data_IF_889845612268
#
_entry.id   IF_889845612268
#
_cell.length_a   1.000
_cell.length_b   1.000
_cell.length_c   1.000
_cell.angle_alpha   90.00
_cell.angle_beta   90.00
_cell.angle_gamma   90.00
#
_symmetry.space_group_name_H-M   'P 1'
#
loop_
_entity.id
_entity.type
_entity.pdbx_description
1 polymer ?
#
# COMPACT_ATOMS: atom_id res chain seq x y z
N UNK A 1 -7.88 -29.61 13.64
CA UNK A 1 -7.12 -28.35 14.33
C UNK A 1 -8.48 -27.20 14.27
N UNK A 2 -8.59 -27.21 15.61
CA UNK A 2 -9.63 -26.13 15.48
C UNK A 2 -9.61 -25.15 15.03
N UNK A 3 -10.60 -24.55 14.32
CA UNK A 3 -10.61 -23.43 13.32
C UNK A 3 -10.75 -22.42 14.92
N UNK A 4 -9.99 -21.61 14.79
CA UNK A 4 -9.08 -20.15 15.42
C UNK A 4 -10.16 -19.16 14.14
N UNK A 5 -10.66 -18.29 15.42
CA UNK A 5 -11.57 -17.39 14.56
C UNK A 5 -10.49 -15.97 15.19
N UNK A 6 -9.98 -15.19 14.10
CA UNK A 6 -9.14 -13.91 14.27
C UNK A 6 -10.00 -12.77 13.83
N UNK A 7 -10.18 -12.38 14.56
CA UNK A 7 -10.99 -10.62 14.55
C UNK A 7 -9.96 -9.50 14.99
N UNK A 8 -9.33 -8.72 14.06
CA UNK A 8 -8.90 -7.73 14.02
C UNK A 8 -9.64 -6.44 14.70
N UNK A 9 -8.54 -5.77 16.16
CA UNK A 9 -9.29 -4.76 16.69
C UNK A 9 -8.70 -3.77 16.66
N UNK A 10 -7.23 -3.91 15.99
CA UNK A 10 -6.15 -2.33 15.20
C UNK A 10 -5.57 -2.56 14.99
N UNK A 11 -5.24 -1.49 13.24
CA UNK A 11 -4.45 -1.63 12.87
C UNK A 11 -3.78 -0.33 12.40
N UNK A 12 -2.29 -0.45 12.82
CA UNK A 12 -1.84 0.71 12.55
C UNK A 12 -0.66 1.10 11.94
N UNK A 13 -0.24 1.31 10.94
CA UNK A 13 0.87 1.87 9.80
C UNK A 13 1.99 2.77 10.61
N UNK A 14 3.21 2.47 10.27
CA UNK A 14 4.58 3.36 10.85
C UNK A 14 5.40 3.12 9.73
N UNK A 15 6.00 3.76 9.43
CA UNK A 15 6.80 3.94 8.50
C UNK A 15 6.83 2.91 7.22
N UNK A 16 6.08 2.65 6.83
CA UNK A 16 5.33 1.29 6.19
C UNK A 16 5.64 -0.44 6.65
N UNK A 17 5.67 -0.01 7.67
CA UNK A 17 5.11 -1.30 8.27
C UNK A 17 4.08 -1.40 9.47
N UNK A 18 3.25 -2.80 9.29
CA UNK A 18 2.09 -2.66 10.44
C UNK A 18 2.23 -3.15 11.58
N UNK A 19 1.69 -2.79 12.51
CA UNK A 19 1.17 -2.86 14.00
C UNK A 19 0.02 -3.60 14.19
N UNK A 20 -0.57 -4.49 14.40
CA UNK A 20 -1.95 -5.07 14.52
C UNK A 20 -2.07 -5.90 15.48
N UNK A 21 -3.12 -5.14 16.43
CA UNK A 21 -3.86 -5.96 17.55
C UNK A 21 -5.01 -7.27 16.91
N UNK A 22 -4.89 -8.15 17.08
CA UNK A 22 -6.59 -9.09 16.93
C UNK A 22 -6.24 -10.35 17.99
N UNK A 23 -7.70 -10.35 18.16
CA UNK A 23 -8.17 -11.53 19.04
C UNK A 23 -8.57 -12.93 18.37
N UNK A 24 -7.66 -13.83 19.11
CA UNK A 24 -7.72 -14.91 18.28
C UNK A 24 -9.02 -15.55 19.55
N UNK A 25 -10.31 -16.44 18.96
CA UNK A 25 -10.69 -16.85 19.53
C UNK A 25 -10.74 -18.03 19.20
N UNK A 26 -10.75 -19.13 20.53
CA UNK A 26 -11.23 -20.64 20.11
C UNK A 26 -12.37 -20.86 20.73
N UNK A 27 -13.38 -21.69 19.80
CA UNK A 27 -14.69 -21.90 20.20
C UNK A 27 -14.84 -23.15 21.00
N UNK A 28 -13.84 -24.55 21.07
CA UNK A 28 -13.68 -25.40 21.69
C UNK A 28 -13.52 -25.26 22.97
N UNK A 29 -12.30 -24.58 23.32
CA UNK A 29 -11.79 -23.76 24.60
C UNK A 29 -12.36 -22.86 25.20
N UNK A 30 -13.25 -22.38 24.64
CA UNK A 30 -14.39 -21.05 25.65
C UNK A 30 -13.33 -20.01 25.96
N UNK A 31 -12.11 -19.29 25.87
CA UNK A 31 -10.83 -18.47 25.51
C UNK A 31 -10.80 -17.18 24.59
N UNK A 32 -10.14 -16.70 24.84
CA UNK A 32 -9.84 -15.70 23.57
C UNK A 32 -8.25 -15.26 24.17
N UNK A 33 -7.85 -14.65 22.94
CA UNK A 33 -6.02 -14.43 23.36
C UNK A 33 -6.20 -13.34 22.73
N UNK A 34 -5.22 -11.76 22.97
CA UNK A 34 -4.77 -10.89 22.67
C UNK A 34 -3.57 -10.88 22.05
N UNK A 35 -3.63 -10.75 20.95
CA UNK A 35 -2.56 -10.19 20.15
C UNK A 35 -2.24 -9.28 19.53
N UNK A 36 -0.57 -8.87 20.13
CA UNK A 36 0.21 -7.52 19.10
C UNK A 36 0.82 -7.93 18.74
N UNK A 37 0.92 -7.83 17.32
CA UNK A 37 1.94 -8.19 16.52
C UNK A 37 2.94 -6.98 15.94
N UNK A 38 3.75 -6.94 15.96
CA UNK A 38 4.82 -5.95 15.14
C UNK A 38 5.20 -6.78 13.72
N UNK A 39 4.85 -5.91 12.68
CA UNK A 39 5.34 -6.72 11.48
C UNK A 39 6.26 -6.19 10.55
N UNK A 40 7.72 -6.79 10.59
CA UNK A 40 8.92 -5.94 9.78
C UNK A 40 8.65 -6.13 8.39
N UNK A 41 7.28 -6.88 7.91
CA UNK A 41 7.42 -7.06 6.01
C UNK A 41 6.55 -5.35 5.48
N UNK A 42 6.69 -5.44 4.61
CA UNK A 42 6.67 -3.82 4.04
C UNK A 42 5.19 -3.99 3.44
N UNK A 43 4.28 -3.14 3.99
CA UNK A 43 2.93 -3.05 3.07
C UNK A 43 2.50 -3.07 1.67
N UNK A 44 1.82 -4.27 1.36
CA UNK A 44 1.50 -3.78 0.14
C UNK A 44 0.75 -2.91 -0.56
N UNK A 45 0.91 -2.24 -1.62
CA UNK A 45 0.15 -1.14 -2.15
C UNK A 45 -1.31 -1.45 -1.86
N UNK A 46 -2.07 -1.93 -1.86
CA UNK A 46 -3.26 -2.66 -2.05
C UNK A 46 -4.03 -2.32 -0.33
N UNK A 47 -3.29 -2.78 0.54
CA UNK A 47 -3.48 -2.36 1.91
C UNK A 47 -3.05 -0.72 2.40
N UNK A 48 -2.04 -0.41 1.68
CA UNK A 48 -2.28 1.54 1.73
C UNK A 48 -3.32 1.78 1.29
N UNK A 49 -3.79 1.54 -0.07
CA UNK A 49 -4.93 2.01 -0.98
C UNK A 49 -6.10 1.42 0.34
N UNK A 50 -6.67 0.56 0.37
CA UNK A 50 -7.66 0.29 1.79
C UNK A 50 -7.52 1.58 2.95
N UNK A 51 -6.38 1.84 3.25
CA UNK A 51 -6.05 3.03 4.29
C UNK A 51 -6.39 4.02 3.97
N UNK A 52 -6.03 4.71 2.82
CA UNK A 52 -5.82 5.73 2.11
C UNK A 52 -7.66 6.43 1.70
N UNK A 53 -8.69 5.29 1.54
CA UNK A 53 -9.91 5.04 1.37
C UNK A 53 -10.80 5.78 3.25
N UNK A 54 -10.17 5.53 3.98
CA UNK A 54 -10.92 6.22 5.45
C UNK A 54 -10.03 7.72 5.56
N UNK A 55 -9.50 8.39 4.54
CA UNK A 55 -9.07 9.75 4.51
C UNK A 55 -9.94 10.31 4.24
N UNK A 56 -11.01 9.90 3.45
CA UNK A 56 -12.12 10.57 3.04
C UNK A 56 -13.14 10.82 4.33
N UNK A 57 -13.48 9.80 4.99
CA UNK A 57 -14.44 9.41 6.02
C UNK A 57 -13.44 10.71 7.31
N UNK A 58 -12.27 10.19 7.52
CA UNK A 58 -12.03 11.65 8.50
C UNK A 58 -12.12 12.83 8.32
N UNK A 59 -11.75 13.11 7.06
CA UNK A 59 -12.14 14.57 6.63
C UNK A 59 -13.52 15.13 6.87
N UNK A 60 -14.10 14.45 6.73
CA UNK A 60 -15.98 14.94 6.75
C UNK A 60 -16.04 14.69 8.17
N UNK A 61 -15.60 13.26 8.82
CA UNK A 61 -16.17 13.23 10.47
C UNK A 61 -15.40 14.82 11.11
N UNK A 62 -14.35 15.07 10.75
CA UNK A 62 -13.29 16.10 11.86
C UNK A 62 -13.71 17.14 11.14
N UNK A 63 -15.11 17.58 10.15
CA UNK A 63 -15.82 18.89 9.96
C UNK A 63 -14.31 19.34 9.02
N UNK A 64 -13.48 18.90 8.77
CA UNK A 64 -12.60 19.83 7.83
C UNK A 64 -12.82 20.52 7.04
N UNK A 65 -11.81 21.59 6.52
CA UNK A 65 -12.88 22.55 5.58
C UNK A 65 -12.97 22.28 3.74
N UNK A 66 -12.05 21.12 3.81
CA UNK A 66 -12.37 20.48 2.20
C UNK A 66 -13.64 19.07 3.03
N UNK A 67 -13.91 19.42 3.37
CA UNK A 67 -15.30 17.84 3.64
C UNK A 67 -16.16 18.63 2.64
N UNK A 68 -16.41 20.04 2.64
CA UNK A 68 -16.93 21.14 1.45
C UNK A 68 -17.72 20.56 0.17
N UNK A 69 -15.98 19.76 -0.23
CA UNK A 69 -16.30 19.18 -1.94
C UNK A 69 -16.05 17.66 -1.75
N UNK A 70 -16.38 16.90 -0.56
CA UNK A 70 -16.53 15.77 -0.70
C UNK A 70 -18.21 15.00 -1.10
N UNK A 71 -18.48 14.34 -1.78
CA UNK A 71 -19.29 14.10 -2.18
C UNK A 71 -19.68 11.94 -2.35
N UNK A 72 -20.86 11.65 -2.26
CA UNK A 72 -21.01 10.25 -2.65
C UNK A 72 -20.35 9.31 -3.69
N UNK A 73 -19.63 10.16 -4.19
CA UNK A 73 -18.86 9.45 -5.65
C UNK A 73 -18.14 9.74 -5.43
N UNK A 74 -16.90 10.81 -4.52
CA UNK A 74 -15.80 11.03 -4.22
C UNK A 74 -15.48 9.42 -3.28
N UNK A 75 -15.99 8.53 -2.72
CA UNK A 75 -15.81 7.47 -1.51
C UNK A 75 -16.03 6.16 -3.08
N UNK A 76 -16.55 6.21 -4.33
CA UNK A 76 -16.48 5.25 -5.18
C UNK A 76 -15.04 5.62 -6.61
N UNK A 77 -14.73 6.99 -6.45
CA UNK A 77 -13.75 7.25 -7.72
C UNK A 77 -12.52 6.76 -7.07
N UNK A 78 -11.36 5.91 -7.93
CA UNK A 78 -10.20 5.42 -7.41
C UNK A 78 -9.59 6.82 -7.79
N UNK A 79 -8.58 6.42 -6.79
CA UNK A 79 -7.45 7.79 -6.44
C UNK A 79 -7.84 8.76 -5.95
N UNK A 80 -9.42 9.19 -6.08
CA UNK A 80 -9.57 10.70 -5.02
C UNK A 80 -9.09 10.46 -3.76
N UNK A 81 -9.11 9.92 -2.83
CA UNK A 81 -8.52 9.76 -1.88
C UNK A 81 -7.04 10.88 -2.17
N UNK A 82 -6.24 10.45 -2.85
CA UNK A 82 -4.71 10.87 -3.05
C UNK A 82 -4.67 12.84 -3.44
N UNK A 83 -5.97 13.33 -3.65
CA UNK A 83 -6.11 14.64 -3.94
C UNK A 83 -5.71 15.16 -2.36
N UNK A 84 -6.00 14.39 -1.61
CA UNK A 84 -5.73 14.96 -0.30
C UNK A 84 -4.19 14.51 0.33
N UNK A 85 -3.60 15.10 0.07
CA UNK A 85 -2.39 15.18 0.24
C UNK A 85 -1.48 15.65 1.63
N UNK A 86 -2.59 16.18 2.29
CA UNK A 86 -1.93 16.73 3.46
C UNK A 86 -2.49 15.90 4.91
N UNK A 87 -3.38 15.20 4.34
CA UNK A 87 -3.91 14.07 5.21
C UNK A 87 -3.54 12.63 5.31
N UNK A 88 -2.90 12.45 6.37
CA UNK A 88 -1.94 10.58 6.36
C UNK A 88 -3.12 10.05 7.18
N UNK A 89 -3.60 8.80 6.99
CA UNK A 89 -4.40 8.27 7.81
C UNK A 89 -2.75 6.60 8.42
N UNK A 90 -3.31 7.19 9.76
CA UNK A 90 -1.79 6.28 10.49
C UNK A 90 -2.48 5.16 11.02
N UNK A 91 -3.93 4.46 11.13
CA UNK A 91 -4.36 3.57 11.74
C UNK A 91 -5.76 4.06 11.44
N UNK A 92 -6.96 2.30 11.94
CA UNK A 92 -7.89 2.25 12.90
C UNK A 92 -7.68 1.41 13.77
N UNK A 93 -9.00 1.38 14.64
CA UNK A 93 -9.34 0.50 15.70
C UNK A 93 -10.95 0.07 15.31
N UNK A 94 -11.44 -1.06 15.54
CA UNK A 94 -13.00 -1.48 15.59
C UNK A 94 -12.92 -1.79 17.42
N UNK A 95 -13.72 -0.57 17.56
CA UNK A 95 -13.69 -0.19 18.95
C UNK A 95 -15.31 -0.71 19.37
N UNK A 96 -15.36 -0.69 20.25
CA UNK A 96 -17.27 -0.47 20.97
C UNK A 96 -17.14 0.44 22.32
N UNK A 97 -18.10 1.78 22.05
CA UNK A 97 -18.53 2.58 22.91
C UNK A 97 -19.57 2.31 23.61
N UNK A 98 -19.65 2.36 24.52
CA UNK A 98 -21.28 2.13 25.30
C UNK A 98 -22.10 0.92 24.65
N UNK A 99 -21.48 0.05 24.05
CA UNK A 99 -22.28 -1.00 23.71
C UNK A 99 -22.48 -0.96 22.26
N UNK A 100 -22.16 -0.14 21.46
CA UNK A 100 -22.60 0.61 20.11
C UNK A 100 -20.98 0.02 19.73
N UNK A 101 -21.13 -0.88 18.64
CA UNK A 101 -19.95 -1.53 17.43
C UNK A 101 -20.03 -0.11 16.61
N UNK A 102 -18.34 0.56 16.39
CA UNK A 102 -17.85 1.32 15.43
C UNK A 102 -16.38 1.27 15.41
N UNK A 103 -15.95 2.26 14.67
CA UNK A 103 -14.77 2.37 14.08
C UNK A 103 -14.05 3.84 14.68
N UNK A 104 -13.09 3.34 14.94
CA UNK A 104 -12.05 4.48 15.54
C UNK A 104 -11.30 4.71 14.49
N UNK A 105 -11.33 6.17 13.28
CA UNK A 105 -10.13 6.28 12.62
C UNK A 105 -9.16 6.92 13.10
N UNK A 106 -7.80 6.71 12.80
CA UNK A 106 -6.81 7.35 13.42
C UNK A 106 -5.69 8.00 11.97
N UNK A 107 -5.75 9.89 11.93
CA UNK A 107 -4.75 10.31 10.99
C UNK A 107 -4.48 11.33 11.27
N UNK A 108 -3.67 11.92 10.54
CA UNK A 108 -3.08 13.38 11.32
C UNK A 108 -3.04 14.29 9.58
N UNK A 109 -3.05 15.84 10.10
CA UNK A 109 -2.88 16.53 8.85
C UNK A 109 -1.91 17.61 8.71
N UNK A 110 -1.14 17.40 7.81
CA UNK A 110 0.09 18.70 7.79
C UNK A 110 -0.33 19.80 7.19
N UNK A 111 -0.13 20.56 8.06
CA UNK A 111 -0.58 22.13 8.09
C UNK A 111 0.73 22.95 7.37
N UNK A 112 0.50 24.10 7.02
CA UNK A 112 1.13 24.74 5.77
C UNK A 112 1.91 25.46 6.58
N UNK A 113 1.66 25.57 8.01
CA UNK A 113 3.12 25.74 8.68
C UNK A 113 4.46 25.09 9.37
N UNK A 114 3.89 23.74 8.44
CA UNK A 114 4.76 22.44 8.88
C UNK A 114 4.40 21.81 10.15
N UNK A 115 3.49 22.46 11.02
CA UNK A 115 3.06 21.43 12.42
C UNK A 115 2.44 20.43 11.67
N UNK A 116 1.72 18.98 12.42
CA UNK A 116 1.18 18.25 12.17
C UNK A 116 0.22 18.28 13.13
N UNK A 117 -0.98 17.79 12.69
CA UNK A 117 -1.96 17.71 13.97
C UNK A 117 -2.81 16.36 14.04
N UNK A 118 -2.81 16.00 14.84
CA UNK A 118 -3.13 14.50 14.94
C UNK A 118 -4.75 14.30 15.18
N UNK A 119 -5.31 13.43 13.96
CA UNK A 119 -6.57 13.82 14.07
C UNK A 119 -7.27 12.31 14.28
N UNK A 120 -8.21 12.51 15.06
CA UNK A 120 -8.67 10.80 15.97
C UNK A 120 -10.24 10.73 16.28
N UNK A 121 -11.05 10.17 15.53
CA UNK A 121 -12.61 9.94 15.87
C UNK A 121 -13.47 8.49 16.09
N UNK A 122 -14.05 8.85 16.62
CA UNK A 122 -14.98 7.19 16.66
C UNK A 122 -16.18 7.57 16.10
N UNK A 123 -16.86 6.91 15.27
CA UNK A 123 -18.06 6.59 14.71
C UNK A 123 -18.63 5.28 15.11
N UNK A 124 -19.96 5.21 15.38
CA UNK A 124 -20.28 4.10 15.45
C UNK A 124 -21.12 3.50 13.81
N UNK A 125 -20.75 2.21 13.31
CA UNK A 125 -21.06 1.45 12.17
C UNK A 125 -22.03 2.08 11.75
N UNK A 126 -23.03 2.10 11.99
CA UNK A 126 -24.47 2.32 12.20
C UNK A 126 -25.35 3.86 12.31
N UNK A 127 -23.82 4.56 12.04
CA UNK A 127 -24.36 5.73 12.33
C UNK A 127 -25.54 6.79 11.10
N UNK A 128 -27.00 7.15 11.26
CA UNK A 128 -27.86 6.93 10.71
C UNK A 128 -27.50 8.63 10.75
N UNK A 129 -26.78 9.49 11.50
CA UNK A 129 -26.20 10.62 11.46
C UNK A 129 -24.96 11.02 10.50
N UNK A 130 -24.79 9.91 9.96
CA UNK A 130 -23.40 10.13 8.85
C UNK A 130 -24.11 9.88 7.61
N UNK A 131 -24.02 10.46 6.73
CA UNK A 131 -24.76 10.20 5.25
C UNK A 131 -24.08 9.47 4.76
N UNK A 132 -22.69 8.50 4.57
CA UNK A 132 -22.00 7.92 4.01
C UNK A 132 -21.50 6.70 5.22
N UNK A 133 -22.68 6.46 6.05
CA UNK A 133 -22.04 4.80 7.16
C UNK A 133 -22.12 3.91 5.93
N UNK A 134 -22.74 3.88 4.88
CA UNK A 134 -22.86 2.36 4.04
C UNK A 134 -21.53 2.48 3.52
N UNK A 135 -20.74 3.49 3.05
CA UNK A 135 -19.24 3.23 2.51
C UNK A 135 -18.58 2.85 3.63
N UNK A 136 -18.71 3.67 4.74
CA UNK A 136 -17.61 3.53 5.48
C UNK A 136 -17.74 2.37 6.17
N UNK A 137 -18.92 1.33 6.36
CA UNK A 137 -19.07 -0.14 6.80
C UNK A 137 -18.11 -0.89 5.43
N UNK A 138 -18.21 -0.95 4.12
CA UNK A 138 -17.39 -1.44 3.70
C UNK A 138 -16.07 -0.56 3.42
N UNK A 139 -15.62 0.26 3.75
CA UNK A 139 -13.83 0.62 3.66
C UNK A 139 -13.54 0.09 4.64
N UNK A 140 -14.01 -0.41 5.96
CA UNK A 140 -13.68 -0.84 7.41
C UNK A 140 -13.41 -2.23 6.77
N UNK A 141 -14.58 -3.21 6.32
CA UNK A 141 -14.44 -4.48 6.06
C UNK A 141 -13.31 -4.72 5.21
N UNK A 142 -13.02 -4.10 3.94
CA UNK A 142 -11.87 -4.21 3.03
C UNK A 142 -10.55 -3.78 3.77
N UNK A 143 -10.66 -3.11 4.52
CA UNK A 143 -9.12 -2.36 5.48
C UNK A 143 -9.35 -3.81 6.50
N UNK A 144 -10.04 -4.46 7.26
CA UNK A 144 -9.98 -5.75 7.95
C UNK A 144 -9.54 -7.27 6.52
N UNK A 145 -10.06 -6.92 6.04
CA UNK A 145 -9.73 -8.21 4.88
C UNK A 145 -8.39 -7.77 4.44
N UNK A 146 -7.73 -6.93 4.04
CA UNK A 146 -6.32 -6.72 3.57
C UNK A 146 -5.44 -6.70 4.54
N UNK A 147 -5.81 -6.42 6.08
CA UNK A 147 -4.78 -6.46 7.50
C UNK A 147 -5.04 -8.23 7.45
N UNK A 148 -5.97 -9.14 7.02
CA UNK A 148 -6.12 -10.13 7.25
C UNK A 148 -5.07 -11.21 6.47
N UNK A 149 -5.06 -10.95 4.92
CA UNK A 149 -4.67 -11.21 3.71
C UNK A 149 -2.76 -11.16 4.04
N UNK A 150 -2.46 -9.92 4.61
CA UNK A 150 -0.86 -9.23 5.18
C UNK A 150 -0.82 -10.32 6.06
N UNK A 151 -1.23 -10.59 7.43
CA UNK A 151 -0.91 -11.28 8.12
C UNK A 151 -1.16 -12.69 8.23
N UNK A 152 -1.92 -13.38 7.25
CA UNK A 152 -2.29 -14.66 7.11
C UNK A 152 -2.27 -15.66 5.60
N UNK A 153 -1.59 -14.59 4.51
CA UNK A 153 -1.83 -14.78 3.21
C UNK A 153 -0.24 -14.66 2.81
N UNK A 154 -0.08 -13.46 3.76
CA UNK A 154 1.65 -13.30 3.09
C UNK A 154 1.76 -12.14 1.32
N UNK A 155 0.49 -11.80 1.95
CA UNK A 155 0.73 -10.41 1.24
C UNK A 155 1.06 -9.37 1.65
N UNK A 156 2.62 -9.41 1.14
CA UNK A 156 3.45 -8.09 1.99
C UNK A 156 4.25 -7.54 0.71
N UNK A 157 4.83 -6.39 0.50
CA UNK A 157 5.16 -5.68 -0.55
C UNK A 157 6.88 -6.58 -0.44
N UNK A 158 7.20 -6.64 -1.72
CA UNK A 158 8.44 -7.46 -1.74
C UNK A 158 9.75 -5.73 -1.53
N UNK A 159 10.92 -6.19 -0.81
CA UNK A 159 11.91 -5.24 -0.75
C UNK A 159 12.21 -5.20 -1.78
N UNK A 160 12.56 -3.90 -3.25
CA UNK A 160 13.06 -4.05 -4.69
C UNK A 160 14.65 -4.33 -3.80
N UNK A 161 15.49 -5.20 -3.73
CA UNK A 161 16.78 -4.53 -4.29
C UNK A 161 17.20 -4.47 -5.05
N UNK A 162 18.50 -3.59 -4.63
CA UNK A 162 18.90 -3.16 -6.23
C UNK A 162 19.43 -3.66 -7.29
N UNK A 163 19.16 -4.45 -8.58
CA UNK A 163 19.75 -4.12 -9.56
C UNK A 163 20.91 -3.65 -9.23
N UNK A 164 21.98 -4.13 -9.39
CA UNK A 164 23.69 -3.70 -9.79
C UNK A 164 23.94 -4.29 -11.12
N UNK A 165 23.13 -3.30 -12.52
CA UNK A 165 23.08 -3.79 -13.93
C UNK A 165 24.74 -3.56 -14.45
N UNK A 166 25.60 -3.28 -13.59
CA UNK A 166 27.23 -2.89 -13.81
C UNK A 166 28.21 -3.82 -13.52
N UNK A 167 27.33 -5.63 -14.00
CA UNK A 167 28.18 -6.32 -13.89
C UNK A 167 28.04 -7.63 -14.88
N UNK A 168 27.65 -7.16 -16.28
CA UNK A 168 26.84 -8.17 -16.96
C UNK A 168 27.81 -7.82 -18.24
N UNK A 169 28.60 -7.09 -18.74
CA UNK A 169 29.18 -7.66 -20.20
C UNK A 169 29.18 -8.71 -20.33
N UNK A 170 28.46 -9.15 -21.38
CA UNK A 170 28.31 -10.48 -21.71
C UNK A 170 29.39 -11.39 -21.82
N UNK A 171 30.08 -11.68 -21.59
CA UNK A 171 31.52 -12.73 -22.01
C UNK A 171 31.47 -13.17 -23.56
N UNK A 172 31.40 -12.05 -24.64
CA UNK A 172 31.21 -12.82 -26.27
C UNK A 172 31.41 -14.39 -26.41
N UNK A 173 30.26 -14.98 -26.60
CA UNK A 173 30.73 -16.82 -26.98
C UNK A 173 32.09 -16.73 -27.45
N UNK A 174 32.78 -17.55 -27.09
CA UNK A 174 33.96 -17.85 -27.80
C UNK A 174 33.28 -18.99 -28.72
N UNK A 175 33.24 -18.44 -30.51
CA UNK A 175 32.59 -19.09 -31.11
C UNK A 175 34.03 -19.81 -31.62
N UNK A 176 34.08 -21.44 -31.35
CA UNK A 176 35.00 -21.90 -31.67
C UNK A 176 35.13 -21.97 -33.37
N UNK A 177 36.08 -21.57 -33.58
CA UNK A 177 36.38 -21.06 -35.52
C UNK A 177 36.61 -23.39 -35.49
N UNK A 178 35.51 -23.87 -36.36
CA UNK A 178 35.64 -24.90 -36.95
C UNK A 178 36.54 -24.16 -38.32
N UNK A 179 38.01 -25.55 -38.21
CA UNK A 179 38.80 -25.28 -39.58
C UNK A 179 38.03 -25.71 -40.92
N UNK A 180 38.54 -24.58 -41.80
CA UNK A 180 37.85 -24.04 -43.00
C UNK A 180 38.32 -25.29 -44.21
N UNK A 181 38.02 -26.19 -45.20
CA UNK A 181 38.82 -26.39 -46.60
C UNK A 181 38.75 -25.36 -47.21
N UNK A 182 40.10 -25.45 -48.43
CA UNK A 182 40.51 -24.37 -49.00
C UNK A 182 39.53 -23.86 -50.44
N UNK A 183 39.42 -22.19 -50.82
CA UNK A 183 40.29 -22.37 -51.80
C UNK A 183 39.35 -21.30 -53.17
N UNK A 184 40.11 -20.50 -53.63
CA UNK A 184 39.51 -19.32 -54.78
C UNK A 184 38.43 -18.70 -54.69
N UNK A 185 38.77 -16.91 -54.53
CA UNK A 185 40.18 -16.09 -54.70
C UNK A 185 38.96 -14.99 -55.61
N UNK A 186 39.67 -13.63 -55.49
CA UNK A 186 39.74 -12.56 -56.36
C UNK A 186 39.74 -11.30 -55.61
N UNK A 187 40.99 -10.59 -55.13
CA UNK A 187 41.49 -8.96 -55.39
C UNK A 187 40.80 -7.73 -55.06
N UNK A 188 41.29 -6.73 -54.35
CA UNK A 188 41.21 -5.86 -54.09
C UNK A 188 40.04 -5.14 -54.65
N UNK A 189 40.17 -3.89 -53.96
CA UNK A 189 40.71 -2.90 -52.74
C UNK A 189 39.95 -2.26 -52.37
N UNK A 190 40.25 -1.37 -51.06
CA UNK A 190 39.54 -0.84 -50.04
C UNK A 190 40.48 0.47 -50.11
N UNK A 191 39.92 1.77 -50.60
CA UNK A 191 41.21 3.12 -50.00
C UNK A 191 40.06 4.19 -49.25
N UNK A 192 41.03 4.28 -47.89
CA UNK A 192 40.76 5.17 -47.50
C UNK A 192 40.94 6.43 -47.70
N UNK A 193 40.64 7.71 -47.42
CA UNK A 193 40.28 7.97 -46.30
C UNK A 193 38.98 9.48 -46.04
N UNK A 194 38.32 9.23 -44.76
CA UNK A 194 37.84 10.65 -44.61
C UNK A 194 38.34 11.53 -44.84
N UNK A 195 37.99 13.26 -44.80
CA UNK A 195 37.05 13.79 -43.72
C UNK A 195 36.80 14.74 -43.80
N UNK A 196 35.81 15.45 -42.37
CA UNK A 196 35.31 16.86 -42.29
C UNK A 196 34.04 17.25 -42.58
N UNK A 197 33.40 17.69 -41.31
CA UNK A 197 32.31 18.63 -41.45
C UNK A 197 32.23 19.79 -42.26
N UNK A 198 31.02 20.42 -42.25
CA UNK A 198 31.09 21.94 -42.10
C UNK A 198 29.26 22.34 -42.00
N UNK A 199 28.33 22.23 -41.04
CA UNK A 199 27.60 23.88 -41.20
C UNK A 199 27.10 24.23 -42.52
N UNK A 200 25.55 24.36 -42.57
CA UNK A 200 24.39 25.22 -43.10
C UNK A 200 23.50 24.72 -42.66
#
# INVERSE_FOLDING_TARGET
MEQVKNEIKKAVIKKDRLNVVYNERFSEANYTNVINKSCDQIIHSDLREAFSRLKLHLVVLCEQPEASNINKDSFTSPGYAETLENYIITGYANDSVDGVSGITIMGAKLLQSGKVVDLKIFVPLLDADYPYYEELSIDAAACDAEVESYLFEEKWGVRQERLDFETDEPEEAVVMEEEKPKGRGRKKRLETPVPLDATA
#
